data_IF_203141885765
#
_entry.id   IF_203141885765
#
_cell.length_a   1.000
_cell.length_b   1.000
_cell.length_c   1.000
_cell.angle_alpha   90.00
_cell.angle_beta   90.00
_cell.angle_gamma   90.00
#
_symmetry.space_group_name_H-M   'P 1'
#
loop_
_entity.id
_entity.type
_entity.pdbx_description
1 polymer ?
#
# COMPACT_ATOMS: atom_id res chain seq x y z
N UNK A 1 -10.53 -8.43 17.19
CA UNK A 1 -10.17 -9.55 16.34
C UNK A 1 -9.67 -8.97 14.80
N UNK A 2 -8.98 -9.34 14.12
CA UNK A 2 -7.87 -8.78 12.88
C UNK A 2 -9.04 -9.74 11.55
N UNK A 3 -9.07 -8.91 10.73
CA UNK A 3 -9.94 -9.12 9.64
C UNK A 3 -8.67 -9.75 8.72
N UNK A 4 -9.27 -10.66 8.28
CA UNK A 4 -8.70 -11.40 6.93
C UNK A 4 -9.48 -10.86 5.28
N UNK A 5 -8.09 -10.49 4.89
CA UNK A 5 -7.99 -9.61 3.42
C UNK A 5 -7.92 -11.11 2.69
N UNK A 6 -6.68 -12.02 2.74
CA UNK A 6 -6.77 -13.20 2.04
C UNK A 6 -6.42 -14.29 3.33
N UNK A 7 -7.26 -15.51 3.45
CA UNK A 7 -6.78 -16.36 4.18
C UNK A 7 -5.83 -17.44 3.74
N UNK A 8 -5.57 -17.91 2.49
CA UNK A 8 -4.42 -18.61 2.05
C UNK A 8 -3.69 -18.24 2.16
N UNK A 9 -2.87 -16.63 2.02
CA UNK A 9 -1.91 -15.89 1.80
C UNK A 9 -1.74 -15.68 3.65
N UNK A 10 -2.73 -15.70 4.20
CA UNK A 10 -2.37 -15.24 5.63
C UNK A 10 -2.76 -13.60 6.04
N UNK A 11 -3.18 -13.38 4.98
CA UNK A 11 -2.80 -11.85 4.70
C UNK A 11 -3.75 -10.80 5.69
N UNK A 12 -3.79 -9.99 6.95
CA UNK A 12 -4.98 -9.99 7.85
C UNK A 12 -4.90 -8.50 7.68
N UNK A 13 -6.16 -7.56 8.48
CA UNK A 13 -5.61 -6.12 8.77
C UNK A 13 -5.53 -6.45 10.25
N UNK A 14 -4.40 -5.27 10.44
CA UNK A 14 -4.41 -5.71 12.05
C UNK A 14 -5.22 -4.89 13.10
N UNK A 15 -6.17 -5.60 13.61
CA UNK A 15 -7.14 -4.90 14.98
C UNK A 15 -8.57 -4.30 14.33
N UNK A 16 -9.13 -3.96 15.10
CA UNK A 16 -10.92 -3.34 14.79
C UNK A 16 -11.91 -3.92 13.75
N UNK A 17 -12.97 -3.19 14.11
CA UNK A 17 -14.70 -4.30 13.59
C UNK A 17 -15.12 -2.91 13.26
N UNK A 18 -14.73 -1.86 13.18
CA UNK A 18 -15.65 -0.65 12.41
C UNK A 18 -15.81 -0.69 11.32
N UNK A 19 -17.20 0.28 10.25
CA UNK A 19 -17.24 0.01 9.41
C UNK A 19 -16.05 0.95 8.35
N UNK A 20 -15.45 1.62 8.90
CA UNK A 20 -14.09 2.31 8.28
C UNK A 20 -12.92 0.80 7.77
N UNK A 21 -12.61 -0.03 8.75
CA UNK A 21 -12.27 -1.18 8.56
C UNK A 21 -12.94 -1.63 7.96
N UNK A 22 -13.74 -2.02 7.74
CA UNK A 22 -14.49 -3.67 7.30
C UNK A 22 -14.74 -2.51 5.71
N UNK A 23 -14.52 -1.39 4.93
CA UNK A 23 -14.66 -0.91 4.13
C UNK A 23 -13.28 -0.87 3.29
N UNK A 24 -12.09 -0.41 4.21
CA UNK A 24 -10.75 -0.69 4.05
C UNK A 24 -10.21 -1.68 3.57
N UNK A 25 -10.75 -3.05 4.20
CA UNK A 25 -10.63 -4.57 4.08
C UNK A 25 -11.10 -5.31 2.52
N UNK A 26 -12.45 -4.57 2.60
CA UNK A 26 -12.66 -4.77 1.22
C UNK A 26 -12.27 -4.39 0.08
N UNK A 27 -11.93 -2.97 0.35
CA UNK A 27 -11.30 -2.72 -0.72
C UNK A 27 -9.56 -3.22 -0.77
N UNK A 28 -9.19 -3.32 0.01
CA UNK A 28 -7.86 -4.29 -0.17
C UNK A 28 -7.74 -5.42 -0.79
N UNK A 29 -9.12 -6.18 -0.25
CA UNK A 29 -9.13 -7.22 -0.86
C UNK A 29 -9.46 -7.43 -2.49
N UNK A 30 -9.70 -6.52 -3.23
CA UNK A 30 -10.43 -5.59 -4.15
C UNK A 30 -8.71 -5.56 -5.23
N UNK A 31 -8.13 -4.72 -4.66
CA UNK A 31 -7.06 -4.37 -4.68
C UNK A 31 -6.24 -5.80 -4.83
N UNK A 32 -5.90 -6.46 -4.43
CA UNK A 32 -5.10 -7.76 -4.01
C UNK A 32 -5.38 -8.65 -5.26
N UNK A 33 -6.82 -8.94 -5.20
CA UNK A 33 -7.48 -9.85 -6.38
C UNK A 33 -7.15 -9.26 -7.71
N UNK A 34 -7.08 -7.64 -8.05
CA UNK A 34 -6.56 -7.05 -9.56
C UNK A 34 -5.28 -7.59 -9.80
N UNK A 35 -4.36 -7.88 -8.68
CA UNK A 35 -2.41 -7.79 -9.10
C UNK A 35 -2.80 -9.49 -9.78
N UNK A 36 -1.66 -9.73 -10.94
CA UNK A 36 -1.33 -10.82 -11.48
C UNK A 36 -1.27 -12.05 -10.60
N UNK A 37 -1.48 -13.05 -10.96
CA UNK A 37 -1.27 -14.16 -9.67
C UNK A 37 0.14 -14.76 -9.68
N UNK A 38 1.28 -14.42 -10.59
CA UNK A 38 2.37 -14.38 -10.51
C UNK A 38 3.11 -13.57 -9.94
N UNK A 39 2.50 -12.01 -9.87
CA UNK A 39 3.24 -10.74 -9.12
C UNK A 39 2.68 -11.39 -7.23
N UNK A 40 1.30 -11.57 -6.83
CA UNK A 40 0.84 -11.96 -5.60
C UNK A 40 1.42 -13.05 -5.06
N UNK A 41 1.97 -13.72 -6.27
CA UNK A 41 2.98 -15.35 -5.60
C UNK A 41 4.23 -14.54 -5.18
N UNK A 42 4.62 -13.66 -5.83
CA UNK A 42 5.69 -13.20 -5.33
C UNK A 42 6.27 -12.33 -4.33
N UNK A 43 5.29 -11.82 -4.12
CA UNK A 43 4.83 -11.10 -2.80
C UNK A 43 4.55 -11.98 -1.33
N UNK A 44 3.51 -12.95 -1.76
CA UNK A 44 3.40 -13.67 -0.63
C UNK A 44 4.84 -14.47 -0.18
N UNK A 45 5.46 -14.82 -1.39
CA UNK A 45 6.86 -15.48 -1.07
C UNK A 45 7.90 -14.90 0.18
N UNK A 46 7.63 -13.34 -0.22
CA UNK A 46 8.19 -12.60 0.58
C UNK A 46 8.17 -12.39 1.33
N UNK A 47 7.19 -12.09 1.86
CA UNK A 47 6.47 -12.31 3.13
C UNK A 47 6.60 -13.24 4.01
N UNK A 48 7.16 -14.78 3.66
CA UNK A 48 7.48 -15.48 4.75
C UNK A 48 8.12 -15.51 6.05
N UNK A 49 7.81 -15.32 6.77
CA UNK A 49 8.51 -15.28 8.69
C UNK A 49 9.77 -15.72 8.03
N UNK A 50 10.96 -14.45 8.81
CA UNK A 50 11.87 -15.05 8.49
C UNK A 50 13.06 -14.98 7.27
N UNK A 51 12.00 -14.56 6.06
CA UNK A 51 12.52 -13.69 4.70
C UNK A 51 12.58 -12.07 5.46
N UNK A 52 14.23 -11.51 5.19
CA UNK A 52 14.52 -10.56 5.33
C UNK A 52 14.77 -9.99 6.67
N UNK A 53 14.93 -10.83 8.02
CA UNK A 53 14.63 -11.26 9.15
C UNK A 53 13.81 -10.22 9.44
N UNK A 54 12.42 -9.96 8.99
CA UNK A 54 11.26 -9.66 9.49
C UNK A 54 10.09 -10.83 9.65
N UNK A 55 9.38 -10.35 10.71
CA UNK A 55 8.26 -11.26 11.22
C UNK A 55 6.95 -11.14 10.02
N UNK A 56 6.08 -11.65 10.48
CA UNK A 56 4.55 -11.98 9.06
C UNK A 56 4.77 -10.53 8.66
N UNK A 57 3.92 -10.32 7.68
CA UNK A 57 3.25 -8.83 7.18
C UNK A 57 2.57 -8.08 7.89
N UNK A 58 2.47 -7.43 8.07
CA UNK A 58 1.14 -6.19 8.92
C UNK A 58 0.70 -5.39 7.57
N UNK A 59 -1.04 -5.74 7.52
CA UNK A 59 -1.35 -4.16 7.15
C UNK A 59 -2.16 -3.57 8.12
N UNK A 60 -1.71 -2.41 8.44
CA UNK A 60 -2.52 -1.55 9.45
C UNK A 60 -3.51 -0.12 8.57
N UNK A 61 -4.19 0.22 9.63
CA UNK A 61 -5.29 1.28 9.65
C UNK A 61 -5.05 2.32 10.26
N UNK A 62 -3.71 3.43 10.56
CA UNK A 62 -3.80 3.81 11.58
C UNK A 62 -3.97 5.65 11.69
N UNK A 63 -4.46 6.07 13.16
CA UNK A 63 -5.22 7.04 12.79
C UNK A 63 -3.99 7.92 12.99
N UNK A 64 -3.95 9.70 12.81
CA UNK A 64 -2.61 10.66 12.80
C UNK A 64 -1.53 10.02 12.21
N UNK A 65 -1.28 9.45 11.19
CA UNK A 65 -0.23 8.64 10.52
C UNK A 65 0.58 9.73 9.56
N UNK A 66 1.56 10.31 9.62
CA UNK A 66 2.03 11.81 8.86
C UNK A 66 2.15 11.51 7.64
N UNK A 67 1.87 10.66 6.59
CA UNK A 67 1.91 10.25 5.13
C UNK A 67 0.13 9.45 5.49
N UNK A 68 0.18 9.42 3.27
CA UNK A 68 -1.50 8.49 3.02
C UNK A 68 -1.07 7.71 3.36
N UNK A 69 -0.23 6.71 2.38
CA UNK A 69 0.51 5.63 3.20
C UNK A 69 1.76 5.04 3.15
N UNK A 70 2.31 3.93 3.74
CA UNK A 70 3.97 3.85 3.01
C UNK A 70 3.84 2.08 3.50
N UNK A 71 4.76 1.61 2.46
CA UNK A 71 5.56 0.47 2.83
C UNK A 71 6.81 0.49 3.21
N UNK A 72 7.41 0.07 4.22
CA UNK A 72 8.22 0.14 5.51
C UNK A 72 8.84 -1.39 6.00
N UNK A 73 9.94 -1.52 6.02
CA UNK A 73 10.09 -2.58 7.02
C UNK A 73 10.38 -3.86 5.92
N UNK A 74 11.18 -3.39 4.58
CA UNK A 74 11.21 -3.87 3.33
C UNK A 74 9.72 -4.43 3.01
N UNK A 75 8.42 -3.60 3.03
CA UNK A 75 7.52 -3.95 2.19
C UNK A 75 6.35 -4.86 3.76
N UNK A 76 7.22 -5.32 4.62
CA UNK A 76 6.20 -6.47 5.54
C UNK A 76 5.19 -5.15 6.51
N UNK A 77 5.64 -4.27 6.49
CA UNK A 77 4.61 -3.14 7.35
C UNK A 77 4.13 -2.05 6.30
N UNK A 78 2.51 -2.60 5.77
CA UNK A 78 2.05 -1.74 5.10
C UNK A 78 1.10 -0.94 6.05
N UNK A 79 1.41 0.46 6.30
CA UNK A 79 0.74 1.43 7.25
C UNK A 79 0.11 2.32 6.18
N UNK A 80 -1.43 2.54 6.45
CA UNK A 80 -2.21 3.81 5.79
C UNK A 80 -2.89 4.70 6.53
N UNK A 81 -3.02 6.06 6.77
CA UNK A 81 -3.77 6.92 7.13
C UNK A 81 -4.87 6.97 7.50
N UNK A 82 -5.48 6.50 8.24
CA UNK A 82 -7.63 5.83 8.38
C UNK A 82 -8.56 7.56 8.21
N UNK A 83 -7.79 8.28 8.40
CA UNK A 83 -8.02 9.75 8.15
C UNK A 83 -7.92 10.17 6.48
N UNK A 84 -7.39 10.01 5.74
CA UNK A 84 -6.75 10.12 4.63
C UNK A 84 -7.57 8.80 3.40
N UNK A 85 -7.63 7.72 4.09
CA UNK A 85 -8.19 6.38 3.46
C UNK A 85 -9.77 7.04 3.82
N UNK A 86 -10.28 7.41 4.44
CA UNK A 86 -12.20 7.76 4.73
C UNK A 86 -12.36 8.92 3.57
N UNK A 87 -11.47 9.66 3.27
CA UNK A 87 -11.62 10.64 2.43
C UNK A 87 -11.75 10.27 0.67
N UNK A 88 -11.01 8.84 0.74
CA UNK A 88 -10.79 8.60 -1.00
C UNK A 88 -11.80 7.34 -1.22
N UNK A 89 -12.55 8.13 -2.22
CA UNK A 89 -13.08 7.18 -2.85
C UNK A 89 -13.03 5.65 -2.89
N UNK A 90 -13.49 4.55 -3.08
CA UNK A 90 -13.28 3.20 -3.15
C UNK A 90 -12.16 2.68 -4.18
N UNK A 91 -12.50 3.81 -5.78
CA UNK A 91 -11.55 3.25 -6.89
C UNK A 91 -10.06 3.89 -6.35
N UNK A 92 -10.34 5.04 -5.61
CA UNK A 92 -8.66 6.05 -5.60
C UNK A 92 -8.35 4.67 -4.48
N UNK A 93 -8.69 4.56 -3.44
CA UNK A 93 -8.25 3.94 -2.15
C UNK A 93 -7.41 2.57 -3.14
N UNK A 94 -8.27 2.09 -3.84
CA UNK A 94 -7.49 0.61 -4.36
C UNK A 94 -6.39 0.85 -5.70
N UNK A 95 -6.01 2.29 -5.86
CA UNK A 95 -5.30 2.59 -6.24
C UNK A 95 -3.85 2.71 -5.31
N UNK A 96 -4.41 3.50 -4.34
CA UNK A 96 -3.56 3.79 -3.48
C UNK A 96 -3.02 2.06 -3.22
N UNK A 97 -3.56 1.55 -2.43
CA UNK A 97 -3.33 -0.19 -2.23
C UNK A 97 -2.30 -0.76 -3.50
N UNK A 98 -2.89 -0.36 -4.14
CA UNK A 98 -2.38 -0.85 -5.63
C UNK A 98 -0.36 -0.71 -5.43
N UNK A 99 -0.37 0.83 -5.42
CA UNK A 99 0.45 1.47 -5.28
C UNK A 99 1.73 0.82 -4.24
N UNK A 100 1.08 0.65 -3.08
CA UNK A 100 2.23 0.14 -1.56
C UNK A 100 2.28 -1.11 -2.16
N UNK A 101 1.68 -2.28 -2.57
CA UNK A 101 1.57 -3.53 -3.11
C UNK A 101 2.74 -3.74 -3.68
N UNK A 102 2.93 -2.27 -4.60
CA UNK A 102 4.32 -2.22 -5.98
C UNK A 102 5.25 -2.48 -5.50
N UNK A 103 5.36 -1.57 -4.06
CA UNK A 103 6.47 -0.96 -3.33
C UNK A 103 6.50 -2.21 -2.62
N UNK A 104 6.14 -3.70 -2.17
CA UNK A 104 6.37 -4.94 -1.75
C UNK A 104 6.92 -6.04 -2.52
N UNK A 105 6.54 -5.37 -4.16
CA UNK A 105 7.09 -6.32 -4.83
C UNK A 105 8.47 -5.98 -5.51
N UNK A 106 8.93 -4.71 -5.63
CA UNK A 106 9.95 -4.44 -6.04
C UNK A 106 10.70 -4.50 -4.83
N UNK A 107 10.73 -5.17 -3.30
CA UNK A 107 11.56 -5.45 -2.37
C UNK A 107 11.96 -7.09 -2.87
N UNK A 108 10.66 -7.46 -3.04
CA UNK A 108 10.90 -9.15 -3.29
C UNK A 108 11.66 -9.27 -5.25
N UNK A 109 12.03 -8.15 -6.28
CA UNK A 109 12.85 -8.89 -7.44
C UNK A 109 13.91 -7.95 -7.30
N UNK A 110 14.56 -9.03 -7.56
CA UNK A 110 16.24 -8.56 -8.01
C UNK A 110 16.23 -7.46 -9.35
N UNK A 111 17.20 -6.62 -9.45
CA UNK A 111 17.24 -5.22 -10.12
C UNK A 111 16.17 -3.91 -10.01
N UNK A 112 15.33 -3.84 -8.65
CA UNK A 112 15.00 -3.29 -8.60
C UNK A 112 15.40 -1.97 -7.74
N UNK A 113 14.80 -0.62 -8.33
CA UNK A 113 15.29 0.05 -7.74
C UNK A 113 15.03 0.65 -5.90
N UNK A 114 14.33 -0.39 -5.45
CA UNK A 114 14.16 -0.52 -4.31
C UNK A 114 15.34 -1.25 -3.52
N UNK A 115 15.80 -1.81 -4.23
CA UNK A 115 17.33 -2.97 -4.09
C UNK A 115 18.65 -2.18 -4.59
N UNK A 116 18.34 -1.12 -5.21
CA UNK A 116 19.85 -0.41 -5.93
C UNK A 116 20.04 1.03 -4.92
N UNK A 117 21.53 0.70 -4.57
CA UNK A 117 22.51 1.68 -3.74
C UNK A 117 22.66 2.71 -5.07
N UNK A 118 21.50 4.15 -4.38
CA UNK A 118 21.96 5.31 -4.79
C UNK A 118 20.82 5.74 -5.66
N UNK A 119 19.84 4.60 -5.56
CA UNK A 119 18.25 4.91 -6.46
C UNK A 119 17.75 6.20 -5.29
N UNK A 120 17.76 7.15 -6.10
CA UNK A 120 16.83 8.29 -5.73
C UNK A 120 15.03 7.86 -5.20
N UNK A 121 14.21 8.89 -4.34
CA UNK A 121 13.21 7.76 -3.86
C UNK A 121 12.45 8.26 -5.18
N UNK A 122 12.42 9.53 -6.20
CA UNK A 122 11.58 9.35 -7.17
C UNK A 122 11.83 8.54 -7.43
N UNK A 123 12.95 7.56 -8.04
CA UNK A 123 12.72 6.66 -9.00
C UNK A 123 12.02 5.67 -8.54
N UNK A 124 12.06 5.26 -7.13
CA UNK A 124 11.45 4.01 -6.58
C UNK A 124 9.74 4.43 -6.80
N UNK A 125 9.19 5.52 -6.57
CA UNK A 125 8.38 5.90 -6.47
C UNK A 125 7.28 6.21 -8.03
N UNK A 126 8.29 6.29 -9.16
CA UNK A 126 8.09 5.85 -10.25
C UNK A 126 7.96 4.78 -10.83
N UNK A 127 9.18 3.68 -10.49
CA UNK A 127 8.60 2.45 -10.04
C UNK A 127 7.89 1.62 -9.88
N UNK A 128 7.64 1.84 -8.76
CA UNK A 128 5.61 1.80 -8.27
C UNK A 128 4.34 1.81 -8.94
N UNK A 129 4.57 3.34 -8.96
CA UNK A 129 3.46 3.98 -9.91
C UNK A 129 3.31 2.75 -11.46
N UNK A 130 4.86 2.84 -12.15
CA UNK A 130 5.00 1.77 -13.59
C UNK A 130 3.84 0.63 -13.32
N UNK A 131 4.58 -0.21 -11.90
CA UNK A 131 4.19 -1.53 -11.67
C UNK A 131 2.89 -1.48 -11.40
N UNK A 132 2.45 -0.21 -10.86
CA UNK A 132 1.02 -0.45 -10.19
C UNK A 132 -0.04 0.01 -11.44
N UNK A 133 0.12 1.07 -12.49
CA UNK A 133 -0.48 1.09 -13.73
C UNK A 133 -0.04 -0.76 -14.43
N UNK A 134 0.75 -1.29 -14.30
CA UNK A 134 1.07 -2.41 -15.35
C UNK A 134 -0.15 -3.80 -14.11
N UNK A 135 -0.26 -3.36 -13.35
CA UNK A 135 -1.68 -4.37 -12.91
C UNK A 135 -3.21 -3.53 -12.83
N UNK A 136 -3.35 -2.74 -13.55
CA UNK A 136 -4.49 -2.03 -14.20
C UNK A 136 -5.13 -1.02 -12.99
N UNK A 137 -4.62 -0.43 -11.84
CA UNK A 137 -4.62 0.69 -11.01
C UNK A 137 -4.40 1.72 -12.25
N UNK A 138 -4.72 3.12 -11.82
CA UNK A 138 -4.56 4.45 -12.34
C UNK A 138 -3.89 5.52 -11.16
N UNK A 139 -2.44 5.36 -11.55
CA UNK A 139 -1.87 5.93 -10.79
C UNK A 139 -2.11 7.77 -11.27
N UNK A 140 -2.37 8.16 -12.23
CA UNK A 140 -2.86 9.25 -13.04
C UNK A 140 -4.15 9.71 -12.15
N UNK A 141 -4.76 8.88 -11.94
CA UNK A 141 -6.26 9.10 -11.11
C UNK A 141 -5.79 9.20 -9.73
N UNK A 142 -4.77 9.16 -9.08
CA UNK A 142 -4.37 8.69 -7.73
C UNK A 142 -4.01 10.09 -7.51
N UNK A 143 -3.15 10.77 -8.68
CA UNK A 143 -2.17 11.95 -8.41
C UNK A 143 -3.08 12.81 -8.93
N UNK A 144 -4.06 13.19 -9.86
CA UNK A 144 -4.94 14.02 -9.81
C UNK A 144 -6.24 13.91 -9.07
N UNK A 145 -6.68 13.11 -8.03
CA UNK A 145 -7.50 13.18 -6.56
C UNK A 145 -6.66 13.76 -5.57
N UNK A 146 -5.33 13.73 -5.31
CA UNK A 146 -4.51 14.29 -3.92
C UNK A 146 -3.72 15.68 -4.39
N UNK A 147 -3.99 15.67 -5.71
CA UNK A 147 -3.86 17.13 -5.88
C UNK A 147 -4.82 17.97 -5.91
N UNK A 148 -5.90 17.81 -6.21
CA UNK A 148 -7.42 18.03 -5.68
C UNK A 148 -8.11 18.41 -4.11
N UNK A 149 -7.39 17.04 -3.52
CA UNK A 149 -7.83 17.53 -2.17
C UNK A 149 -6.41 17.73 -1.13
N UNK A 150 -5.37 18.00 -1.51
CA UNK A 150 -4.23 18.57 -1.04
C UNK A 150 -4.13 19.08 0.52
N UNK A 151 -4.84 19.91 0.89
CA UNK A 151 -5.24 20.82 2.06
C UNK A 151 -6.10 20.19 3.24
N UNK A 152 -6.79 18.75 2.51
CA UNK A 152 -7.46 18.00 3.40
C UNK A 152 -6.38 16.90 3.64
N UNK A 153 -5.94 16.28 2.95
CA UNK A 153 -4.71 15.45 3.20
C UNK A 153 -3.65 16.38 3.88
N UNK A 154 -3.16 17.30 3.65
CA UNK A 154 -1.83 17.53 4.64
C UNK A 154 -2.85 18.23 6.13
N UNK A 155 -3.88 18.56 6.22
CA UNK A 155 -4.59 18.46 7.67
C UNK A 155 -5.03 17.13 8.33
N UNK A 156 -5.20 16.17 7.48
CA UNK A 156 -5.25 14.73 8.00
C UNK A 156 -3.75 14.05 8.23
N UNK A 157 -2.76 14.87 7.64
CA UNK A 157 -1.28 13.71 8.16
C UNK A 157 -0.86 14.99 8.92
N UNK A 158 -0.63 16.02 9.12
CA UNK A 158 -0.06 17.24 9.59
C UNK A 158 1.05 17.28 9.00
N UNK A 159 1.38 16.51 7.76
CA UNK A 159 2.44 16.87 6.57
C UNK A 159 2.75 17.81 5.37
N UNK A 160 2.95 18.81 5.18
CA UNK A 160 3.05 18.99 4.12
C UNK A 160 3.25 18.87 2.39
N UNK A 161 4.05 17.37 2.59
CA UNK A 161 3.97 16.69 1.42
C UNK A 161 2.87 16.23 1.32
N UNK A 162 2.25 15.76 0.18
CA UNK A 162 0.88 14.99 -0.21
C UNK A 162 1.35 13.87 -0.72
N UNK A 163 2.77 13.47 -0.62
CA UNK A 163 3.06 12.33 -1.13
C UNK A 163 2.32 10.88 -0.23
N UNK A 164 2.35 10.17 -1.00
CA UNK A 164 2.83 8.26 -0.78
C UNK A 164 4.12 7.91 -1.35
#
# INVERSE_FOLDING_TARGET
>A
MPISIDTASGLQLADGSDGARQRFANVFRTAWLTIPAADQQRIVTWWQPGFAGQASPQVQLLANYNMAAAAEAFGHHLNFNSDVCDLMPDAILADLIGHELAHVWHYAQQGSFANTIGATHQQRENEADATADGWGFCMANLRAWANANATAIVAATGNQNVGW
#
